data_IF_391530794668
#
_entry.id   IF_391530794668
#
_cell.length_a   1.000
_cell.length_b   1.000
_cell.length_c   1.000
_cell.angle_alpha   90.00
_cell.angle_beta   90.00
_cell.angle_gamma   90.00
#
_symmetry.space_group_name_H-M   'P 1'
#
loop_
_entity.id
_entity.type
_entity.pdbx_description
1 polymer ?
#
# COMPACT_ATOMS: atom_id res chain seq x y z
N UNK A 1 13.65 2.36 -27.80
CA UNK A 1 13.66 3.24 -26.15
C UNK A 1 15.10 4.10 -25.64
N UNK A 2 14.90 5.08 -25.30
CA UNK A 2 16.10 5.98 -24.75
C UNK A 2 16.01 5.43 -23.11
N UNK A 3 17.17 5.85 -22.57
CA UNK A 3 17.60 5.51 -21.10
C UNK A 3 16.65 6.47 -20.55
N UNK A 4 16.61 7.46 -20.88
CA UNK A 4 15.56 8.71 -20.33
C UNK A 4 14.08 8.27 -20.24
N UNK A 5 13.28 7.39 -21.11
CA UNK A 5 11.84 7.27 -21.22
C UNK A 5 12.00 5.52 -20.58
N UNK A 6 13.15 4.77 -19.93
CA UNK A 6 13.02 3.63 -19.47
C UNK A 6 13.52 4.14 -17.89
N UNK A 7 13.87 5.36 -17.54
CA UNK A 7 13.72 5.72 -16.32
C UNK A 7 12.63 6.15 -15.85
N UNK A 8 11.79 7.32 -16.52
CA UNK A 8 10.86 7.62 -16.20
C UNK A 8 9.17 6.77 -16.04
N UNK A 9 9.75 5.60 -16.67
CA UNK A 9 8.52 4.55 -16.79
C UNK A 9 8.69 3.62 -15.38
N UNK A 10 10.05 3.24 -15.33
CA UNK A 10 10.42 3.22 -13.41
C UNK A 10 9.59 4.11 -12.49
N UNK A 11 10.44 5.66 -13.07
CA UNK A 11 10.02 6.23 -11.45
C UNK A 11 8.47 6.16 -11.23
N UNK A 12 7.79 6.17 -12.57
CA UNK A 12 6.33 6.13 -12.43
C UNK A 12 5.66 4.85 -11.74
N UNK A 13 6.31 3.73 -12.08
CA UNK A 13 5.71 2.67 -11.72
C UNK A 13 6.21 2.27 -10.09
N UNK A 14 7.23 3.08 -9.48
CA UNK A 14 7.37 3.15 -8.07
C UNK A 14 6.88 4.03 -7.16
N UNK A 15 6.43 5.59 -8.05
CA UNK A 15 5.12 6.08 -7.29
C UNK A 15 3.54 5.57 -7.34
N UNK A 16 3.46 4.93 -8.37
CA UNK A 16 2.21 4.29 -8.23
C UNK A 16 2.33 2.87 -7.36
N UNK A 17 2.98 2.26 -7.12
CA UNK A 17 2.98 1.16 -5.79
C UNK A 17 3.30 1.61 -4.82
N UNK A 18 3.54 2.90 -4.66
CA UNK A 18 3.79 3.63 -2.98
C UNK A 18 2.41 4.32 -2.81
N UNK A 19 1.73 4.98 -4.08
CA UNK A 19 0.40 5.32 -3.72
C UNK A 19 -0.59 4.59 -3.57
N UNK A 20 -0.65 3.07 -4.25
CA UNK A 20 -1.27 1.72 -3.64
C UNK A 20 -1.25 1.30 -2.53
N UNK A 21 0.35 1.26 -1.94
CA UNK A 21 0.44 0.89 -0.63
C UNK A 21 0.08 1.52 0.36
N UNK A 22 0.26 3.09 0.26
CA UNK A 22 0.00 4.03 1.40
C UNK A 22 -0.95 4.02 2.31
N UNK A 23 -2.03 3.70 2.21
CA UNK A 23 -3.15 3.74 3.23
C UNK A 23 -2.75 2.41 3.60
N UNK A 24 -3.03 1.56 3.31
CA UNK A 24 -2.88 0.01 4.06
C UNK A 24 -1.60 0.46 5.49
N UNK A 25 -0.22 0.91 4.67
CA UNK A 25 0.63 0.96 5.34
C UNK A 25 0.89 2.05 6.96
N UNK A 26 0.23 3.25 6.49
CA UNK A 26 -0.39 4.36 7.33
C UNK A 26 -1.31 3.41 8.70
N UNK A 27 -2.18 2.73 7.61
CA UNK A 27 -3.48 2.07 9.08
C UNK A 27 -2.41 1.43 9.92
N UNK A 28 -1.72 0.53 8.94
CA UNK A 28 -1.17 -0.73 9.72
C UNK A 28 0.31 -0.32 11.25
N UNK A 29 0.59 0.68 10.57
CA UNK A 29 1.69 1.52 11.12
C UNK A 29 0.90 2.03 12.98
N UNK A 30 -0.01 2.88 12.12
CA UNK A 30 -1.27 3.72 13.44
C UNK A 30 -1.54 2.23 14.48
N UNK A 31 -2.29 1.58 13.95
CA UNK A 31 -2.18 0.63 14.79
C UNK A 31 -1.19 -0.27 15.59
N UNK A 32 -0.34 -0.79 15.06
CA UNK A 32 0.88 -1.16 15.72
C UNK A 32 1.77 -0.68 16.42
N UNK A 33 1.56 1.12 16.27
CA UNK A 33 1.94 1.78 17.48
C UNK A 33 1.42 1.42 18.84
N UNK A 34 0.04 1.57 18.61
CA UNK A 34 -0.79 1.74 19.62
C UNK A 34 -1.03 0.79 20.42
N UNK A 35 -0.64 -0.58 19.53
CA UNK A 35 -1.08 -1.92 20.55
C UNK A 35 0.33 -2.00 20.72
N UNK A 36 1.36 -1.57 20.36
CA UNK A 36 3.16 -1.88 20.95
C UNK A 36 3.38 -0.84 22.45
N UNK A 37 2.09 -0.01 22.64
CA UNK A 37 2.19 0.92 23.33
C UNK A 37 1.39 -0.28 24.79
N UNK A 38 0.19 -0.29 24.38
CA UNK A 38 -0.49 -0.80 25.22
C UNK A 38 0.14 -2.10 25.78
N UNK A 39 1.17 -3.15 24.69
CA UNK A 39 1.64 -3.95 25.95
C UNK A 39 2.31 -3.83 26.67
N UNK A 40 3.17 -2.67 26.23
CA UNK A 40 4.32 -2.11 27.36
C UNK A 40 3.48 -1.74 28.50
N UNK A 41 2.80 -0.76 28.56
CA UNK A 41 1.90 -0.71 29.40
C UNK A 41 1.20 -1.72 30.38
N UNK A 42 1.13 -2.67 29.87
CA UNK A 42 -0.05 -3.84 30.30
C UNK A 42 1.12 -4.85 30.71
N UNK A 43 2.63 -4.96 30.73
CA UNK A 43 3.15 -6.29 30.34
C UNK A 43 2.61 -7.07 30.13
N UNK A 44 1.47 -7.14 28.46
CA UNK A 44 1.53 -8.44 28.34
C UNK A 44 1.79 -8.44 26.71
N UNK A 45 3.26 -9.07 26.50
CA UNK A 45 3.77 -9.73 25.53
C UNK A 45 3.40 -10.56 24.35
N UNK A 46 2.26 -10.79 24.23
CA UNK A 46 1.48 -11.73 23.59
C UNK A 46 1.83 -11.88 22.11
N UNK A 47 2.32 -12.73 21.38
CA UNK A 47 2.39 -12.53 19.66
C UNK A 47 0.99 -12.05 19.38
N UNK A 48 -0.12 -13.16 19.64
CA UNK A 48 -1.48 -12.81 19.32
C UNK A 48 -2.30 -11.61 19.38
N UNK A 49 -1.87 -10.95 20.23
CA UNK A 49 -2.23 -9.38 20.61
C UNK A 49 -2.12 -8.22 19.27
N UNK A 50 -0.88 -8.84 18.91
CA UNK A 50 -0.18 -7.77 17.62
C UNK A 50 -0.30 -8.24 16.32
N UNK A 51 -0.78 -9.67 16.38
CA UNK A 51 -0.83 -9.91 14.70
C UNK A 51 -2.56 -9.67 14.87
N UNK A 52 -3.65 -10.23 15.25
CA UNK A 52 -4.87 -10.25 15.13
C UNK A 52 -5.70 -8.45 14.73
N UNK A 53 -5.34 -7.23 15.61
CA UNK A 53 -5.56 -6.24 15.18
C UNK A 53 -5.01 -5.45 14.11
N UNK A 54 -3.54 -5.95 13.96
CA UNK A 54 -3.04 -5.66 12.71
C UNK A 54 -3.62 -6.14 11.12
N UNK A 55 -4.14 -7.80 11.16
CA UNK A 55 -4.70 -8.51 10.32
C UNK A 55 -6.22 -7.72 10.14
N UNK A 56 -6.82 -7.51 10.99
CA UNK A 56 -8.18 -6.98 11.02
C UNK A 56 -8.26 -5.38 10.15
N UNK A 57 -7.16 -5.02 10.60
CA UNK A 57 -6.41 -3.22 10.02
C UNK A 57 -6.42 -3.29 8.64
N UNK A 58 -6.05 -4.39 8.18
CA UNK A 58 -5.65 -4.64 6.93
C UNK A 58 -6.79 -5.26 5.85
N UNK A 59 -7.41 -5.80 6.97
CA UNK A 59 -8.96 -6.35 5.84
C UNK A 59 -9.83 -5.08 5.85
N UNK A 60 -9.79 -4.28 6.96
CA UNK A 60 -10.67 -3.38 6.92
C UNK A 60 -10.70 -1.79 5.70
N UNK A 61 -9.06 -1.95 5.91
CA UNK A 61 -8.67 -0.71 5.05
C UNK A 61 -8.70 -1.35 3.50
N UNK A 62 -8.26 -2.61 3.00
CA UNK A 62 -8.74 -3.25 1.99
C UNK A 62 -10.17 -3.22 1.45
N UNK A 63 -11.43 -3.22 2.24
CA UNK A 63 -12.63 -2.86 2.04
C UNK A 63 -13.26 -1.74 1.70
N UNK A 64 -11.84 -0.58 2.51
CA UNK A 64 -12.46 0.66 2.09
C UNK A 64 -12.03 1.49 0.82
N UNK A 65 -10.52 0.83 0.95
CA UNK A 65 -9.13 1.61 -0.52
C UNK A 65 -9.82 0.74 -1.24
N UNK A 66 -10.36 -0.79 -1.59
CA UNK A 66 -10.33 -1.43 -2.41
C UNK A 66 -10.41 -1.09 -4.24
N UNK A 67 -11.49 -0.39 -4.26
CA UNK A 67 -11.87 0.11 -5.15
C UNK A 67 -10.98 1.11 -5.90
N UNK A 68 -10.29 2.48 -4.68
CA UNK A 68 -9.81 3.29 -5.19
C UNK A 68 -8.55 2.85 -5.66
N UNK A 69 -7.71 1.81 -5.01
CA UNK A 69 -7.26 1.16 -4.99
C UNK A 69 -6.60 0.34 -6.42
N UNK A 70 -7.76 -0.38 -7.01
CA UNK A 70 -8.13 -0.85 -8.43
C UNK A 70 -8.04 -0.03 -9.37
N UNK A 71 -9.18 1.40 -9.10
CA UNK A 71 -9.27 2.48 -10.32
C UNK A 71 -7.76 3.09 -11.05
N UNK A 72 -6.83 2.89 -9.73
CA UNK A 72 -5.36 3.36 -9.66
C UNK A 72 -4.40 2.84 -10.85
N UNK A 73 -4.63 1.09 -10.30
CA UNK A 73 -4.13 -0.20 -11.28
C UNK A 73 -4.39 0.20 -13.06
N UNK A 74 -5.18 0.14 -12.94
CA UNK A 74 -6.07 0.08 -14.31
C UNK A 74 -5.84 1.22 -14.76
N UNK A 75 -5.86 2.17 -14.83
CA UNK A 75 -5.52 3.87 -15.21
C UNK A 75 -4.03 3.77 -15.60
N UNK A 76 -3.04 3.36 -14.89
CA UNK A 76 -1.72 3.02 -15.17
C UNK A 76 -1.84 1.74 -16.20
N UNK A 77 -2.16 0.80 -16.25
CA UNK A 77 -2.39 -0.19 -16.95
C UNK A 77 -2.94 0.34 -18.86
N UNK A 78 -3.64 1.48 -18.37
CA UNK A 78 -4.46 1.85 -19.68
C UNK A 78 -3.14 2.85 -19.98
N UNK A 79 -2.59 3.17 -19.27
CA UNK A 79 -1.50 4.27 -19.72
C UNK A 79 -0.18 3.72 -20.54
N UNK A 80 -0.08 2.43 -19.62
CA UNK A 80 1.26 1.73 -20.54
C UNK A 80 0.94 1.38 -21.33
N UNK A 81 -0.31 0.40 -21.77
CA UNK A 81 -0.59 0.03 -22.84
C UNK A 81 -0.69 1.34 -23.85
N UNK A 82 -1.72 2.67 -23.89
CA UNK A 82 -1.35 3.69 -24.75
C UNK A 82 0.47 4.37 -24.95
N UNK A 83 0.97 4.08 -24.41
CA UNK A 83 2.52 4.17 -24.53
C UNK A 83 2.87 3.13 -25.46
N UNK A 84 3.01 1.94 -25.57
CA UNK A 84 3.24 0.88 -26.63
C UNK A 84 2.33 1.22 -27.72
N UNK A 85 1.39 1.40 -27.92
CA UNK A 85 0.22 1.18 -29.00
C UNK A 85 0.62 2.90 -29.72
N UNK A 86 1.38 3.71 -29.26
CA UNK A 86 1.35 5.00 -29.91
C UNK A 86 3.16 4.82 -29.92
N UNK A 87 3.75 3.73 -29.93
CA UNK A 87 5.43 3.78 -30.27
C UNK A 87 5.00 2.78 -30.85
#
# INVERSE_FOLDING_TARGET
>A
MDSDTAMHLLAETLLTAAKISAPILLATLVVGVVISILQVVTQIQEMTLTFIPKLITVVAMFLMTGAWMMAIVVEFSKRLFGLIAGM
#
